data_IF_964278396434
#
_entry.id   IF_964278396434
#
_cell.length_a   1.000
_cell.length_b   1.000
_cell.length_c   1.000
_cell.angle_alpha   90.00
_cell.angle_beta   90.00
_cell.angle_gamma   90.00
#
_symmetry.space_group_name_H-M   'P 1'
#
loop_
_entity.id
_entity.type
_entity.pdbx_description
1 polymer ?
#
# COMPACT_ATOMS: atom_id res chain seq x y z
N UNK A 1 8.88 -0.05 18.48
CA UNK A 1 8.70 -1.19 19.24
C UNK A 1 7.65 -1.50 19.74
N UNK A 2 6.93 0.17 21.04
CA UNK A 2 5.42 0.04 21.50
C UNK A 2 4.56 -0.80 20.52
N UNK A 3 4.52 -0.14 19.23
CA UNK A 3 3.33 -0.26 18.77
C UNK A 3 3.50 -1.53 17.78
N UNK A 4 4.68 -2.29 17.86
CA UNK A 4 4.67 -3.78 17.53
C UNK A 4 4.32 -4.42 18.49
N UNK A 5 4.76 -4.15 19.41
CA UNK A 5 4.12 -4.85 20.79
C UNK A 5 2.60 -4.83 20.96
N UNK A 6 2.07 -3.49 20.90
CA UNK A 6 0.93 -3.33 20.61
C UNK A 6 -0.15 -4.47 19.85
N UNK A 7 0.23 -4.12 19.01
CA UNK A 7 -0.18 -5.50 17.64
C UNK A 7 0.08 -6.68 17.58
N UNK A 8 1.60 -7.06 18.19
CA UNK A 8 1.68 -8.32 18.33
C UNK A 8 0.59 -9.09 19.54
N UNK A 9 0.39 -7.83 20.39
CA UNK A 9 -0.91 -8.77 21.60
C UNK A 9 -2.15 -8.86 21.42
N UNK A 10 -2.90 -8.21 20.04
CA UNK A 10 -3.38 -8.02 19.42
C UNK A 10 -3.75 -9.37 18.48
N UNK A 11 -2.68 -10.13 18.67
CA UNK A 11 -2.77 -11.50 17.48
C UNK A 11 -2.02 -10.44 15.79
N UNK A 12 -1.97 -9.45 15.55
CA UNK A 12 -1.36 -9.11 14.31
C UNK A 12 -0.27 -10.03 14.39
N UNK A 13 0.27 -10.34 13.24
CA UNK A 13 0.95 -11.51 12.38
C UNK A 13 1.56 -10.49 11.66
N UNK A 14 1.22 -10.10 10.57
CA UNK A 14 1.52 -9.48 9.14
C UNK A 14 0.82 -7.90 9.08
N UNK A 15 2.05 -7.40 8.33
CA UNK A 15 2.34 -5.81 8.20
C UNK A 15 2.42 -5.54 7.10
N UNK A 16 1.77 -5.07 5.87
CA UNK A 16 1.92 -4.08 4.70
C UNK A 16 2.58 -3.24 4.99
N UNK A 17 4.08 -2.97 4.14
CA UNK A 17 4.63 -1.63 4.58
C UNK A 17 5.14 -0.93 3.61
N UNK A 18 5.21 0.29 3.41
CA UNK A 18 6.12 1.00 2.12
C UNK A 18 7.38 0.62 1.99
N UNK A 19 8.03 -0.34 1.23
CA UNK A 19 9.20 -0.49 1.28
C UNK A 19 9.94 0.80 -0.43
N UNK A 20 9.16 1.19 -0.63
CA UNK A 20 9.50 2.46 -1.84
C UNK A 20 9.28 3.58 -1.70
N UNK A 21 9.56 5.25 -1.51
CA UNK A 21 9.29 6.49 -1.24
C UNK A 21 10.46 7.51 -2.18
N UNK A 22 9.90 8.49 -2.52
CA UNK A 22 10.52 8.87 -3.79
C UNK A 22 10.54 10.36 -3.72
N UNK A 23 11.13 10.96 -3.74
CA UNK A 23 11.57 12.54 -3.68
C UNK A 23 11.80 13.60 -5.27
N UNK A 24 11.50 14.44 -5.17
CA UNK A 24 12.56 15.52 -4.25
C UNK A 24 11.48 15.74 -3.02
N UNK A 25 12.20 15.96 -1.72
CA UNK A 25 11.80 16.01 -0.79
C UNK A 25 10.92 17.63 -0.47
N UNK A 26 11.28 18.42 -1.39
CA UNK A 26 9.74 19.68 -1.34
C UNK A 26 9.05 19.43 -2.49
N UNK A 27 8.70 18.28 -2.64
CA UNK A 27 7.15 18.16 -3.01
C UNK A 27 5.97 17.99 -2.02
N UNK A 28 4.98 17.90 -2.58
CA UNK A 28 3.93 18.57 -1.50
C UNK A 28 3.27 16.98 -1.34
N UNK A 29 2.46 16.70 -0.41
CA UNK A 29 1.24 15.53 -0.33
C UNK A 29 2.66 14.67 -0.26
N UNK A 30 3.34 14.48 0.12
CA UNK A 30 3.91 12.94 0.13
C UNK A 30 4.89 12.95 1.27
N UNK A 31 5.07 11.67 1.81
CA UNK A 31 6.91 11.18 2.71
C UNK A 31 7.60 11.89 2.84
N UNK A 32 7.87 12.94 3.98
CA UNK A 32 9.63 12.99 3.92
C UNK A 32 10.13 12.92 5.31
N UNK A 33 11.03 12.38 5.36
CA UNK A 33 12.16 12.51 4.13
C UNK A 33 11.89 11.48 3.19
N UNK A 34 12.32 10.96 1.99
CA UNK A 34 11.99 10.26 0.60
C UNK A 34 13.21 9.13 1.35
N UNK A 35 12.65 7.83 0.87
CA UNK A 35 13.70 6.48 1.24
C UNK A 35 14.98 6.82 -0.22
N UNK A 36 14.65 7.69 -1.46
CA UNK A 36 14.83 8.04 -2.56
C UNK A 36 14.64 9.56 -2.90
N UNK A 37 15.71 10.30 -2.62
CA UNK A 37 15.41 11.82 -3.02
C UNK A 37 15.44 12.09 -4.24
N UNK A 38 16.68 11.03 -4.97
CA UNK A 38 16.49 11.54 -6.48
C UNK A 38 17.22 9.74 -7.06
N UNK A 39 17.15 9.39 -8.26
CA UNK A 39 16.90 8.26 -8.60
C UNK A 39 18.62 8.23 -8.70
N UNK A 40 18.63 6.03 -8.07
CA UNK A 40 19.68 6.13 -7.44
C UNK A 40 20.22 6.31 -6.41
N UNK A 41 19.98 7.30 -5.65
CA UNK A 41 20.58 8.60 -4.57
C UNK A 41 19.81 7.97 -3.15
N UNK A 42 20.17 7.59 -2.51
CA UNK A 42 19.12 7.08 -1.30
C UNK A 42 19.64 7.56 0.18
N UNK A 43 18.53 7.60 1.32
CA UNK A 43 18.67 8.04 2.31
C UNK A 43 18.77 6.72 3.16
N UNK A 44 20.00 6.71 3.62
CA UNK A 44 20.37 5.49 4.50
C UNK A 44 20.00 5.61 5.89
N UNK A 45 19.46 6.59 6.38
CA UNK A 45 18.44 6.62 7.26
C UNK A 45 17.33 6.34 7.50
N UNK A 46 16.30 6.33 6.42
CA UNK A 46 15.19 5.85 6.02
C UNK A 46 15.34 4.64 5.66
N UNK A 47 16.79 3.97 5.40
CA UNK A 47 16.98 2.10 5.31
C UNK A 47 17.24 1.97 5.97
N UNK A 48 17.78 2.54 7.12
CA UNK A 48 17.86 2.36 8.45
C UNK A 48 16.80 1.99 9.33
N UNK A 49 15.85 2.63 9.35
CA UNK A 49 14.07 2.37 9.67
C UNK A 49 14.15 1.55 9.37
N UNK A 50 14.12 1.12 7.91
CA UNK A 50 13.25 -0.23 7.76
C UNK A 50 14.35 -1.35 7.87
N UNK A 51 15.52 -1.56 8.05
CA UNK A 51 16.28 -2.34 8.81
C UNK A 51 15.92 -3.13 10.04
N UNK A 52 15.81 -1.74 11.11
CA UNK A 52 14.94 -1.90 12.37
C UNK A 52 13.54 -2.10 12.10
N UNK A 53 12.72 -1.88 11.81
CA UNK A 53 11.57 -2.68 11.62
C UNK A 53 11.29 -4.20 11.31
N UNK A 54 12.19 -4.89 10.40
CA UNK A 54 12.42 -5.88 10.26
C UNK A 54 12.75 -7.04 11.06
N UNK A 55 13.54 -6.19 11.67
CA UNK A 55 14.68 -6.94 12.74
C UNK A 55 13.65 -6.81 14.21
N UNK A 56 12.72 -5.94 14.35
CA UNK A 56 11.81 -5.97 15.57
C UNK A 56 10.53 -6.55 14.92
N UNK A 57 10.17 -6.87 13.80
CA UNK A 57 8.99 -8.10 13.41
C UNK A 57 9.60 -9.12 13.57
N UNK A 58 10.93 -9.35 13.20
CA UNK A 58 11.29 -11.07 13.43
C UNK A 58 11.21 -11.25 14.49
N UNK A 59 11.10 -10.49 16.05
CA UNK A 59 11.58 -10.51 17.10
C UNK A 59 10.07 -11.19 17.65
N UNK A 60 8.84 -10.65 16.81
CA UNK A 60 7.81 -11.16 17.14
C UNK A 60 6.91 -11.74 16.38
N UNK A 61 7.79 -12.51 15.45
CA UNK A 61 7.01 -13.66 14.46
C UNK A 61 6.69 -13.33 13.37
N UNK A 62 6.47 -11.79 12.95
CA UNK A 62 5.63 -11.01 12.54
C UNK A 62 6.08 -11.38 10.79
N UNK A 63 5.34 -11.12 9.55
CA UNK A 63 5.86 -11.11 8.52
C UNK A 63 5.56 -9.83 7.71
N UNK A 64 6.15 -9.25 6.49
CA UNK A 64 6.17 -7.82 5.95
C UNK A 64 5.56 -8.22 5.11
N UNK A 65 5.21 -7.68 4.33
CA UNK A 65 4.49 -7.31 2.75
C UNK A 65 5.13 -6.22 2.15
N UNK A 66 5.92 -6.32 1.38
CA UNK A 66 6.68 -5.23 1.01
C UNK A 66 6.49 -4.61 -0.40
N UNK A 67 5.83 -3.11 -0.05
CA UNK A 67 5.13 -2.42 -0.91
C UNK A 67 6.18 -1.67 -1.73
N UNK A 68 6.57 -1.90 -2.82
CA UNK A 68 7.79 -1.48 -3.63
C UNK A 68 8.06 0.16 -4.26
N UNK A 69 6.19 0.21 -4.82
CA UNK A 69 6.35 1.50 -5.33
C UNK A 69 4.93 1.83 -5.28
N UNK A 70 4.25 2.97 -5.95
CA UNK A 70 2.91 3.65 -5.35
C UNK A 70 2.20 4.24 -6.53
N UNK A 71 0.76 3.75 -7.21
CA UNK A 71 0.22 4.51 -8.14
C UNK A 71 -0.14 6.15 -7.90
N UNK A 72 -0.36 6.35 -6.48
CA UNK A 72 -0.33 7.33 -6.00
C UNK A 72 0.79 8.55 -5.11
N UNK A 73 0.57 9.60 -5.19
CA UNK A 73 1.37 10.87 -4.79
C UNK A 73 1.72 10.79 -3.64
N UNK A 74 1.32 9.79 -2.59
CA UNK A 74 1.30 10.05 -1.51
C UNK A 74 3.28 9.42 -0.90
N UNK A 75 3.52 8.39 -1.68
CA UNK A 75 5.09 8.27 -1.40
C UNK A 75 6.30 8.63 -2.98
N UNK A 76 5.62 10.01 -3.50
CA UNK A 76 6.08 9.73 -4.93
C UNK A 76 5.51 9.05 -5.81
N UNK A 77 5.95 7.79 -5.74
CA UNK A 77 5.16 6.77 -6.61
C UNK A 77 5.41 7.04 -8.22
N UNK A 78 4.81 6.04 -9.00
CA UNK A 78 4.73 5.91 -10.35
C UNK A 78 4.94 7.51 -11.68
N UNK A 79 4.25 8.69 -10.67
CA UNK A 79 4.01 9.80 -11.04
C UNK A 79 5.31 10.57 -11.34
N UNK A 80 6.48 9.75 -9.88
CA UNK A 80 7.47 10.74 -9.70
C UNK A 80 8.56 10.01 -10.45
N UNK A 81 8.24 8.57 -11.19
CA UNK A 81 8.91 7.79 -12.17
C UNK A 81 9.23 8.43 -13.50
N UNK A 82 7.75 8.55 -13.82
CA UNK A 82 7.38 9.74 -14.79
C UNK A 82 7.83 10.85 -15.06
N UNK A 83 8.08 11.95 -13.93
CA UNK A 83 8.92 12.91 -14.22
C UNK A 83 9.79 12.84 -14.22
N UNK A 84 10.55 12.07 -12.99
CA UNK A 84 12.07 11.48 -13.95
C UNK A 84 12.69 10.95 -15.06
N UNK A 85 11.70 10.21 -16.02
CA UNK A 85 12.03 10.02 -17.05
C UNK A 85 11.82 10.58 -18.35
N UNK A 86 11.21 11.96 -17.74
CA UNK A 86 10.79 12.56 -18.81
C UNK A 86 11.65 14.05 -18.25
N UNK A 87 12.34 14.66 -17.48
CA UNK A 87 13.06 15.16 -16.68
C UNK A 87 12.40 16.81 -16.14
N UNK A 88 13.24 17.53 -15.80
CA UNK A 88 12.50 18.84 -15.33
C UNK A 88 11.85 19.85 -15.90
N UNK A 89 11.45 19.61 -16.64
CA UNK A 89 10.10 20.57 -17.15
C UNK A 89 8.06 19.72 -17.20
N UNK A 90 9.08 18.42 -16.36
CA UNK A 90 7.61 17.44 -16.07
C UNK A 90 6.72 18.44 -14.80
N UNK A 91 5.82 18.53 -15.03
CA UNK A 91 4.90 18.83 -13.30
C UNK A 91 3.76 17.66 -13.10
N UNK A 92 3.96 17.21 -12.10
CA UNK A 92 3.07 16.07 -11.40
C UNK A 92 1.42 17.24 -10.95
N UNK A 93 0.45 16.39 -12.13
CA UNK A 93 -0.61 17.73 -12.00
C UNK A 93 -1.14 16.95 -10.38
N UNK A 94 -0.80 17.09 -9.61
CA UNK A 94 -1.17 16.96 -8.03
C UNK A 94 -2.67 17.55 -7.71
N UNK A 95 -3.05 17.32 -6.66
CA UNK A 95 -4.38 16.42 -6.60
C UNK A 95 -5.62 16.76 -7.60
N UNK A 96 -5.55 17.02 -9.33
CA UNK A 96 -6.24 18.06 -9.68
C UNK A 96 -7.29 17.52 -9.73
N UNK A 97 -8.02 16.84 -11.09
CA UNK A 97 -8.74 15.33 -11.15
C UNK A 97 -7.60 14.11 -11.16
N UNK A 98 -8.41 13.21 -9.91
CA UNK A 98 -7.61 12.10 -9.78
C UNK A 98 -8.04 11.89 -11.00
N UNK A 99 -9.06 11.57 -12.19
CA UNK A 99 -8.50 10.79 -13.22
C UNK A 99 -7.05 11.31 -14.32
N UNK A 100 -6.92 12.77 -13.63
CA UNK A 100 -6.31 13.58 -15.16
C UNK A 100 -4.71 13.09 -14.33
N UNK A 101 -4.65 12.76 -13.17
CA UNK A 101 -3.54 12.48 -11.88
C UNK A 101 -3.26 10.60 -12.36
N UNK A 102 -4.51 10.05 -12.96
CA UNK A 102 -4.41 8.53 -13.04
C UNK A 102 -3.84 8.44 -14.51
N UNK A 103 -4.15 8.82 -15.36
CA UNK A 103 -3.51 9.04 -16.36
C UNK A 103 -2.02 9.41 -16.96
N UNK A 104 -1.65 10.61 -16.25
CA UNK A 104 -0.61 10.76 -15.79
C UNK A 104 0.41 9.88 -15.22
N UNK A 105 0.17 9.04 -14.36
CA UNK A 105 0.64 8.14 -13.63
C UNK A 105 0.83 6.84 -14.65
N UNK A 106 -0.06 6.40 -14.92
CA UNK A 106 0.17 5.35 -15.93
C UNK A 106 0.80 5.39 -17.06
N UNK A 107 1.42 6.42 -17.61
CA UNK A 107 2.74 6.68 -18.35
C UNK A 107 4.00 6.15 -18.10
N UNK A 108 3.48 5.67 -16.53
CA UNK A 108 5.27 5.15 -16.02
C UNK A 108 5.26 3.65 -16.88
N UNK A 109 4.28 2.88 -17.15
CA UNK A 109 4.39 1.45 -17.73
C UNK A 109 5.03 1.32 -19.33
N UNK A 110 4.74 2.46 -19.88
CA UNK A 110 4.89 2.73 -21.45
C UNK A 110 6.12 3.75 -21.76
N UNK A 111 6.74 4.28 -20.54
CA UNK A 111 8.46 5.29 -20.44
C UNK A 111 9.49 4.05 -19.92
N UNK A 112 10.26 3.56 -20.79
CA UNK A 112 11.02 2.57 -20.65
C UNK A 112 12.31 3.35 -19.55
N UNK A 113 12.76 3.96 -19.89
CA UNK A 113 13.73 4.82 -18.99
C UNK A 113 12.83 5.02 -17.24
N UNK A 114 11.22 5.29 -17.35
CA UNK A 114 10.80 5.36 -15.81
C UNK A 114 10.73 3.87 -15.21
N UNK A 115 10.36 2.57 -15.70
CA UNK A 115 10.30 1.62 -15.92
C UNK A 115 11.86 0.69 -15.57
N UNK A 116 13.23 0.91 -16.39
CA UNK A 116 14.46 0.91 -15.85
C UNK A 116 14.55 1.46 -14.77
N UNK A 117 14.55 2.96 -14.02
CA UNK A 117 14.38 3.33 -12.97
C UNK A 117 13.88 2.79 -11.87
N UNK A 118 12.83 2.24 -11.76
CA UNK A 118 12.45 1.30 -11.21
C UNK A 118 13.24 0.05 -10.75
N UNK A 119 13.75 -0.55 -11.59
CA UNK A 119 14.14 -2.50 -11.92
C UNK A 119 15.32 -1.83 -11.13
N UNK A 120 16.14 -0.98 -11.43
CA UNK A 120 17.46 -0.40 -10.63
C UNK A 120 16.74 -0.19 -8.76
N UNK A 121 15.60 0.45 -8.74
CA UNK A 121 15.14 0.73 -7.45
C UNK A 121 15.18 -1.05 -6.68
N UNK A 122 14.37 -1.98 -7.50
CA UNK A 122 14.03 -3.43 -6.96
C UNK A 122 15.74 -3.87 -6.76
N UNK A 123 16.46 -3.72 -7.53
CA UNK A 123 17.86 -4.59 -7.74
C UNK A 123 18.70 -4.01 -6.49
N UNK A 124 18.90 -2.64 -5.86
CA UNK A 124 19.29 -1.89 -5.01
C UNK A 124 18.37 -2.50 -3.81
N UNK A 125 16.93 -2.17 -3.40
CA UNK A 125 16.65 -2.85 -2.44
C UNK A 125 16.58 -4.49 -1.64
N UNK A 126 16.24 -5.10 -2.96
CA UNK A 126 16.90 -7.02 -2.85
C UNK A 126 18.61 -6.92 -2.99
N UNK A 127 19.48 -6.35 -2.77
CA UNK A 127 20.60 -6.28 -2.61
C UNK A 127 21.37 -5.75 -1.38
N UNK A 128 20.38 -5.25 -0.91
CA UNK A 128 20.37 -5.05 0.68
C UNK A 128 20.81 -6.12 1.54
N UNK A 129 21.47 -5.47 2.60
CA UNK A 129 21.50 -6.95 3.87
C UNK A 129 20.79 -6.00 4.78
N UNK A 130 20.33 -6.37 6.37
CA UNK A 130 19.83 -5.94 6.94
C UNK A 130 20.88 -5.78 8.04
N UNK A 131 21.31 -4.35 8.22
CA UNK A 131 21.99 -4.54 8.67
C UNK A 131 22.32 -4.74 10.82
N UNK A 132 21.19 -4.97 11.55
CA UNK A 132 20.52 -4.91 12.80
C UNK A 132 20.97 -6.86 12.69
N UNK A 133 20.94 -7.80 12.01
CA UNK A 133 20.52 -9.24 11.62
C UNK A 133 21.96 -9.70 10.85
N UNK A 134 22.89 -8.69 9.92
CA UNK A 134 23.33 -9.18 8.95
C UNK A 134 22.95 -10.42 7.69
N UNK A 135 21.79 -10.12 7.84
CA UNK A 135 20.81 -11.07 6.85
C UNK A 135 19.86 -10.32 5.59
N UNK A 136 20.59 -11.01 4.60
CA UNK A 136 20.67 -10.11 2.95
C UNK A 136 18.79 -10.19 3.04
N UNK A 137 18.00 -9.33 2.64
CA UNK A 137 16.53 -9.07 2.56
C UNK A 137 16.07 -10.24 1.73
N UNK A 138 16.74 -10.57 0.80
CA UNK A 138 16.26 -12.07 -0.27
C UNK A 138 16.46 -13.22 0.39
N UNK A 139 17.28 -13.14 1.46
CA UNK A 139 16.77 -14.32 2.77
C UNK A 139 16.27 -14.26 4.40
N UNK A 140 15.57 -12.75 4.04
CA UNK A 140 14.78 -12.90 5.70
C UNK A 140 13.74 -13.23 5.31
N UNK A 141 13.19 -14.31 6.34
CA UNK A 141 11.98 -14.82 6.35
C UNK A 141 10.98 -14.02 7.41
N UNK A 142 11.74 -12.66 7.53
CA UNK A 142 10.44 -11.81 7.88
C UNK A 142 9.64 -11.32 6.66
N UNK A 143 10.77 -11.34 5.66
CA UNK A 143 9.79 -10.49 4.35
C UNK A 143 9.03 -11.87 3.63
N UNK A 144 7.24 -11.64 3.85
CA UNK A 144 6.70 -12.84 3.43
C UNK A 144 6.62 -12.69 1.65
N UNK A 145 6.43 -11.09 1.02
CA UNK A 145 6.13 -10.94 0.04
C UNK A 145 6.84 -9.54 -0.40
N UNK A 146 7.01 -9.72 -2.12
CA UNK A 146 7.31 -8.46 -2.39
C UNK A 146 6.03 -8.20 -3.53
N UNK A 147 5.76 -6.75 -3.18
CA UNK A 147 4.54 -6.41 -3.93
C UNK A 147 5.00 -5.68 -4.39
N UNK A 148 4.68 -5.53 -5.72
CA UNK A 148 4.57 -4.69 -6.72
C UNK A 148 4.05 -3.17 -7.02
N UNK A 149 3.24 -2.76 -6.40
CA UNK A 149 3.17 -1.09 -6.35
C UNK A 149 1.62 -1.40 -5.20
N UNK A 150 1.47 0.12 -4.64
CA UNK A 150 0.12 0.18 -3.99
C UNK A 150 -0.85 0.85 -5.48
N UNK A 151 -1.75 -0.26 -5.17
CA UNK A 151 -3.02 0.39 -6.41
C UNK A 151 -2.71 0.49 -7.41
N UNK A 152 -1.89 -0.72 -8.16
CA UNK A 152 -1.79 -0.02 -9.60
C UNK A 152 -3.30 -0.07 -10.36
N UNK A 153 -3.57 1.39 -11.38
CA UNK A 153 -4.29 0.67 -11.93
C UNK A 153 -3.78 0.94 -13.68
N UNK A 154 -4.98 0.72 -14.33
CA UNK A 154 -4.94 0.58 -16.53
C UNK A 154 -3.37 -0.36 -16.30
N UNK A 155 -3.11 -0.98 -15.52
CA UNK A 155 -2.00 -2.34 -15.83
C UNK A 155 -1.64 -2.27 -17.08
N UNK A 156 -0.33 -2.84 -17.40
CA UNK A 156 0.66 -3.05 -18.29
C UNK A 156 0.69 -4.37 -17.77
N UNK A 157 -0.03 -5.56 -18.47
CA UNK A 157 0.58 -7.18 -18.01
C UNK A 157 1.76 -7.57 -18.16
N UNK A 158 2.23 -6.64 -19.63
CA UNK A 158 3.68 -7.14 -20.14
C UNK A 158 4.41 -6.56 -18.81
N UNK A 159 4.18 -5.02 -18.11
CA UNK A 159 4.89 -4.62 -17.26
C UNK A 159 5.18 -5.82 -15.73
N UNK A 160 3.66 -5.75 -15.53
CA UNK A 160 3.80 -6.85 -14.37
C UNK A 160 4.58 -8.67 -14.54
N UNK A 161 3.81 -8.84 -16.02
CA UNK A 161 4.67 -10.00 -15.64
C UNK A 161 6.60 -9.98 -15.55
N UNK A 162 6.74 -8.98 -16.35
CA UNK A 162 8.32 -9.02 -16.40
C UNK A 162 9.30 -8.61 -15.08
N UNK A 163 8.24 -7.52 -13.87
CA UNK A 163 8.43 -7.13 -12.83
C UNK A 163 8.32 -8.09 -12.21
N UNK A 164 7.28 -8.88 -11.96
CA UNK A 164 7.39 -10.18 -11.11
C UNK A 164 8.38 -11.24 -11.05
N UNK A 165 8.84 -11.22 -12.61
CA UNK A 165 9.64 -12.83 -12.76
C UNK A 165 11.19 -12.03 -12.56
N UNK A 166 11.38 -10.42 -12.87
CA UNK A 166 12.70 -10.00 -11.97
C UNK A 166 12.60 -10.34 -10.51
N UNK A 167 11.49 -10.43 -9.71
CA UNK A 167 11.44 -10.10 -8.52
C UNK A 167 11.71 -11.65 -7.99
N UNK A 168 11.26 -12.57 -8.89
CA UNK A 168 11.12 -14.17 -8.47
C UNK A 168 12.92 -14.33 -9.05
N UNK A 169 13.92 -13.81 -9.90
CA UNK A 169 15.21 -13.76 -10.45
C UNK A 169 16.04 -13.46 -8.64
N UNK A 170 15.27 -12.55 -8.18
CA UNK A 170 16.35 -12.08 -7.53
C UNK A 170 16.54 -12.36 -6.13
N UNK A 171 14.72 -12.61 -5.84
CA UNK A 171 14.07 -13.28 -4.36
C UNK A 171 13.51 -14.62 -4.50
N UNK A 172 14.28 -15.86 -5.18
CA UNK A 172 13.29 -17.07 -5.19
C UNK A 172 12.88 -17.70 -4.24
N UNK A 173 12.70 -17.79 -2.80
CA UNK A 173 11.91 -18.21 -1.86
C UNK A 173 11.18 -17.15 -1.29
N UNK A 174 10.66 -15.85 -1.64
CA UNK A 174 9.70 -14.81 -1.19
C UNK A 174 8.86 -15.12 -1.99
N UNK A 175 7.54 -14.85 -1.92
CA UNK A 175 6.24 -14.39 -2.95
C UNK A 175 6.25 -13.51 -3.40
N UNK A 176 5.80 -13.02 -4.27
CA UNK A 176 5.35 -11.94 -5.07
C UNK A 176 3.82 -11.65 -5.78
N UNK A 177 3.84 -10.29 -5.12
CA UNK A 177 2.00 -10.09 -5.47
C UNK A 177 1.79 -8.62 -6.03
N UNK A 178 1.00 -8.20 -6.45
CA UNK A 178 0.37 -7.12 -7.30
C UNK A 178 0.21 -5.36 -6.97
N UNK A 179 -0.61 -6.08 -5.73
CA UNK A 179 -0.71 -4.52 -5.01
C UNK A 179 -2.06 -4.30 -5.42
N UNK A 180 -3.42 -5.11 -6.37
CA UNK A 180 -4.03 -4.21 -6.78
C UNK A 180 -5.31 -4.44 -6.32
N UNK A 181 -6.29 -3.58 -6.57
CA UNK A 181 -7.60 -2.81 -5.66
C UNK A 181 -8.74 -4.05 -5.87
N UNK A 182 -8.57 -5.00 -6.96
CA UNK A 182 -9.55 -6.00 -7.12
C UNK A 182 -10.32 -5.54 -8.37
N UNK A 183 -11.32 -6.35 -9.07
CA UNK A 183 -12.73 -5.84 -10.01
C UNK A 183 -12.81 -4.42 -9.73
N UNK A 184 -12.17 -3.36 -9.60
CA UNK A 184 -12.85 -2.08 -9.69
C UNK A 184 -11.68 -1.33 -10.69
N UNK A 185 -12.43 -0.17 -11.14
CA UNK A 185 -11.89 1.10 -12.31
C UNK A 185 -11.82 -0.16 -13.58
N UNK A 186 -10.30 0.22 -14.08
CA UNK A 186 -9.87 -0.30 -15.51
C UNK A 186 -9.56 -1.82 -15.24
N UNK A 187 -9.41 -2.07 -13.93
CA UNK A 187 -8.72 -3.58 -13.28
C UNK A 187 -9.54 -4.25 -13.69
N UNK A 188 -8.87 -5.87 -14.39
CA UNK A 188 -9.42 -6.92 -14.46
C UNK A 188 -8.69 -8.47 -13.19
N UNK A 189 -9.55 -8.78 -12.35
CA UNK A 189 -8.89 -9.08 -11.43
C UNK A 189 -8.23 -10.34 -11.61
N UNK A 190 -8.67 -11.43 -12.59
CA UNK A 190 -7.66 -12.94 -13.09
C UNK A 190 -6.90 -12.32 -14.14
N UNK A 191 -6.70 -11.45 -14.96
CA UNK A 191 -6.11 -10.88 -15.77
C UNK A 191 -4.41 -10.34 -15.02
N UNK A 192 -5.14 -9.54 -13.97
CA UNK A 192 -4.05 -8.63 -13.67
C UNK A 192 -2.99 -10.07 -12.54
N UNK A 193 -3.34 -10.91 -12.13
CA UNK A 193 -2.56 -12.04 -11.69
C UNK A 193 -2.56 -13.11 -12.51
N UNK A 194 -2.56 -13.16 -13.82
CA UNK A 194 -2.07 -14.35 -15.03
C UNK A 194 -1.18 -14.74 -14.70
N UNK A 195 0.08 -13.98 -14.36
CA UNK A 195 1.10 -14.39 -14.59
C UNK A 195 1.29 -15.39 -13.67
N UNK A 196 2.81 -16.49 -13.97
CA UNK A 196 3.38 -17.10 -13.41
C UNK A 196 4.14 -16.30 -12.12
N UNK A 197 4.74 -15.87 -12.54
CA UNK A 197 5.38 -14.76 -11.37
C UNK A 197 4.81 -14.11 -9.92
N UNK A 198 3.44 -14.74 -10.00
CA UNK A 198 2.90 -13.41 -9.39
C UNK A 198 2.14 -15.07 -8.38
N UNK A 199 2.24 -15.00 -6.92
CA UNK A 199 1.97 -16.47 -6.08
C UNK A 199 0.91 -15.91 -5.60
N UNK A 200 0.50 -14.47 -5.17
CA UNK A 200 -1.17 -14.71 -4.95
C UNK A 200 -1.77 -13.39 -5.49
N UNK A 201 -3.54 -13.46 -5.40
CA UNK A 201 -3.81 -11.98 -5.44
C UNK A 201 -4.41 -11.30 -4.78
N UNK A 202 -4.28 -10.20 -4.52
CA UNK A 202 -4.76 -9.08 -3.81
C UNK A 202 -5.99 -8.15 -4.63
N UNK A 203 -6.58 -7.55 -3.40
CA UNK A 203 -7.66 -6.66 -3.72
C UNK A 203 -7.95 -5.94 -2.52
N UNK A 204 -8.50 -4.82 -2.25
CA UNK A 204 -9.01 -3.87 -1.76
C UNK A 204 -10.27 -3.18 -1.43
N UNK A 205 -10.65 -2.46 -0.58
CA UNK A 205 -12.07 -2.29 -0.22
C UNK A 205 -12.45 -0.83 0.04
N UNK A 206 -12.48 0.02 -0.61
CA UNK A 206 -12.80 1.40 -0.59
C UNK A 206 -14.30 2.06 -0.43
N UNK A 207 -15.02 1.38 0.44
CA UNK A 207 -16.27 1.94 0.25
C UNK A 207 -17.19 3.27 0.04
N UNK A 208 -16.12 4.31 1.00
CA UNK A 208 -16.39 5.73 1.03
C UNK A 208 -15.99 6.10 -0.43
N UNK A 209 -14.36 6.27 -0.82
CA UNK A 209 -13.80 6.33 -1.71
C UNK A 209 -14.27 6.11 -2.89
N UNK A 210 -15.16 5.38 -3.29
CA UNK A 210 -16.07 4.58 -4.39
C UNK A 210 -17.79 5.46 -4.59
N UNK A 211 -17.96 6.19 -3.35
CA UNK A 211 -19.31 6.80 -3.14
C UNK A 211 -20.09 5.86 -2.65
N UNK A 212 -19.83 4.51 -2.34
CA UNK A 212 -20.96 3.71 -1.86
C UNK A 212 -21.74 4.15 -0.24
N UNK A 213 -20.56 4.58 0.66
CA UNK A 213 -20.92 4.65 2.03
C UNK A 213 -20.58 6.46 1.95
N UNK A 214 -21.61 7.14 2.87
CA UNK A 214 -21.46 8.25 2.88
C UNK A 214 -21.68 8.34 4.62
N UNK A 215 -20.46 8.83 4.99
CA UNK A 215 -20.22 8.59 6.67
C UNK A 215 -21.52 9.79 7.39
N UNK A 216 -21.68 11.37 6.88
CA UNK A 216 -22.88 11.97 7.17
C UNK A 216 -24.22 11.34 6.68
N UNK A 217 -24.46 10.33 6.35
CA UNK A 217 -25.89 9.65 6.15
C UNK A 217 -25.99 8.10 6.27
N UNK A 218 -24.56 7.85 7.31
CA UNK A 218 -24.46 6.58 7.72
C UNK A 218 -25.41 5.55 8.28
N UNK A 219 -26.63 5.91 8.61
CA UNK A 219 -27.82 5.28 9.06
C UNK A 219 -28.40 4.88 7.46
N UNK A 220 -28.37 5.60 6.70
CA UNK A 220 -28.60 4.96 5.36
C UNK A 220 -27.72 4.48 4.08
N UNK A 221 -26.74 4.49 4.37
CA UNK A 221 -25.81 4.12 3.31
C UNK A 221 -24.75 3.05 4.24
N UNK A 222 -24.79 3.19 5.35
CA UNK A 222 -24.37 1.83 5.94
C UNK A 222 -24.54 0.00 5.35
N UNK A 223 -25.72 -0.21 5.74
CA UNK A 223 -26.50 -1.18 5.14
C UNK A 223 -26.22 -1.23 3.71
N UNK A 224 -26.00 -0.51 2.43
CA UNK A 224 -25.81 -0.74 1.69
C UNK A 224 -24.76 -1.00 0.97
N UNK A 225 -23.50 -0.36 1.58
CA UNK A 225 -22.01 -0.67 2.11
C UNK A 225 -21.71 -1.59 2.51
N UNK A 226 -22.41 -2.17 3.91
CA UNK A 226 -21.80 -4.06 4.23
C UNK A 226 -22.49 -4.64 3.20
N UNK A 227 -23.24 -4.74 2.51
CA UNK A 227 -24.13 -5.75 1.36
C UNK A 227 -23.31 -5.47 0.09
N UNK A 228 -22.65 -4.52 -0.32
CA UNK A 228 -21.92 -4.29 -1.20
C UNK A 228 -20.38 -4.79 -1.20
N UNK A 229 -20.13 -5.06 0.22
CA UNK A 229 -18.82 -5.02 0.36
C UNK A 229 -18.88 -6.68 0.56
N UNK A 230 -19.22 -7.00 1.14
CA UNK A 230 -19.80 -8.62 1.00
C UNK A 230 -19.78 -8.87 -0.10
N UNK A 231 -20.54 -8.94 -1.32
CA UNK A 231 -20.64 -9.32 -2.27
C UNK A 231 -19.15 -9.06 -3.46
N UNK A 232 -18.66 -7.97 -2.59
CA UNK A 232 -17.28 -7.44 -3.33
C UNK A 232 -16.35 -9.01 -2.82
N UNK A 233 -16.24 -9.17 -1.42
CA UNK A 233 -15.34 -9.79 -1.37
C UNK A 233 -15.91 -11.56 -1.73
N UNK A 234 -17.06 -11.90 -1.40
CA UNK A 234 -17.50 -12.91 -2.32
C UNK A 234 -16.72 -13.13 -3.53
N UNK A 235 -17.02 -12.11 -4.40
CA UNK A 235 -16.58 -12.56 -5.87
C UNK A 235 -15.26 -12.52 -6.13
N UNK A 236 -14.32 -11.71 -5.19
CA UNK A 236 -12.67 -11.69 -5.51
C UNK A 236 -12.44 -13.28 -4.44
N UNK A 237 -13.26 -14.37 -3.37
CA UNK A 237 -12.47 -14.73 -2.64
C UNK A 237 -13.44 -16.27 -4.02
N UNK A 238 -14.29 -16.46 -4.45
CA UNK A 238 -14.64 -16.85 -5.41
C UNK A 238 -13.31 -17.61 -6.68
N UNK A 239 -12.54 -16.73 -6.66
CA UNK A 239 -10.91 -16.89 -7.55
C UNK A 239 -10.32 -18.08 -6.96
N UNK A 240 -9.98 -19.06 -7.63
CA UNK A 240 -9.16 -20.25 -6.96
C UNK A 240 -7.72 -20.60 -7.65
N UNK A 241 -7.28 -20.00 -8.74
CA UNK A 241 -6.36 -19.95 -9.30
C UNK A 241 -4.85 -19.99 -8.26
N UNK A 242 -5.18 -18.88 -7.40
CA UNK A 242 -4.18 -18.38 -6.17
C UNK A 242 -5.07 -17.97 -4.81
N UNK A 243 -4.13 -17.72 -4.44
CA UNK A 243 -4.76 -17.13 -2.23
C UNK A 243 -5.28 -15.95 -2.97
N UNK A 244 -5.94 -15.47 -1.98
CA UNK A 244 -6.70 -13.92 -2.14
C UNK A 244 -6.63 -13.34 -0.50
N UNK A 245 -6.22 -12.25 -0.70
CA UNK A 245 -5.86 -10.91 0.79
C UNK A 245 -6.48 -9.94 0.23
N UNK A 246 -6.93 -9.69 1.17
CA UNK A 246 -8.23 -7.96 1.35
C UNK A 246 -7.17 -7.11 1.86
N UNK A 247 -6.12 -7.27 1.57
CA UNK A 247 -5.05 -6.21 2.14
C UNK A 247 -5.38 -4.25 2.44
N UNK A 248 -5.85 -4.11 2.24
CA UNK A 248 -6.89 -2.89 2.97
C UNK A 248 -7.83 -2.68 2.36
N UNK A 249 -8.52 -2.32 3.42
CA UNK A 249 -9.84 -1.76 3.51
C UNK A 249 -10.19 -0.88 5.06
N UNK A 250 -11.25 0.25 4.80
CA UNK A 250 -11.33 1.29 5.92
C UNK A 250 -12.31 2.15 5.64
N UNK A 251 -13.14 2.38 6.69
CA UNK A 251 -13.85 3.89 6.26
C UNK A 251 -13.52 4.95 7.49
N UNK A 252 -13.89 6.23 6.86
CA UNK A 252 -14.32 6.94 8.44
C UNK A 252 -14.50 6.71 9.68
N UNK A 253 -14.16 7.71 10.54
CA UNK A 253 -14.73 7.82 11.73
C UNK A 253 -16.34 8.36 11.66
N UNK A 254 -17.22 8.21 12.82
CA UNK A 254 -18.54 8.84 12.90
C UNK A 254 -18.53 10.57 12.04
N UNK A 255 -19.56 10.27 11.08
CA UNK A 255 -19.33 11.65 10.16
C UNK A 255 -18.16 12.38 9.95
N UNK A 256 -17.49 11.47 9.21
CA UNK A 256 -16.21 12.02 8.96
C UNK A 256 -15.17 12.92 10.01
N UNK A 257 -15.34 12.66 10.70
CA UNK A 257 -14.63 13.29 11.76
C UNK A 257 -13.05 13.08 12.40
N UNK A 258 -12.31 13.79 12.13
CA UNK A 258 -10.68 13.57 12.09
C UNK A 258 -10.05 14.07 13.37
N UNK A 259 -11.42 14.31 14.79
CA UNK A 259 -10.52 14.08 15.90
C UNK A 259 -10.34 13.09 16.91
N UNK A 260 -9.30 12.47 17.54
CA UNK A 260 -8.49 11.28 17.41
C UNK A 260 -9.60 10.79 18.77
N UNK A 261 -10.52 11.68 19.88
CA UNK A 261 -11.55 11.50 20.16
C UNK A 261 -13.08 11.10 19.86
N UNK A 262 -13.23 11.65 18.53
CA UNK A 262 -14.73 11.12 18.14
C UNK A 262 -14.74 9.50 17.84
N UNK A 263 -16.39 9.22 17.88
CA UNK A 263 -16.55 8.06 18.11
C UNK A 263 -16.23 7.22 16.64
N UNK A 264 -16.02 5.84 17.02
CA UNK A 264 -15.95 4.83 15.93
C UNK A 264 -17.17 3.96 15.91
N UNK A 265 -18.57 4.20 16.18
CA UNK A 265 -19.30 3.53 16.15
C UNK A 265 -20.11 2.76 15.03
N UNK A 266 -20.11 3.35 14.01
CA UNK A 266 -20.29 3.24 12.07
C UNK A 266 -19.22 2.33 11.89
N UNK A 267 -17.84 2.82 11.79
CA UNK A 267 -16.29 1.56 12.12
C UNK A 267 -16.61 0.49 12.27
N UNK A 268 -16.82 0.09 13.55
CA UNK A 268 -16.54 -0.42 14.25
C UNK A 268 -17.70 -1.75 13.78
N UNK A 269 -18.90 -1.33 13.53
CA UNK A 269 -19.94 -2.01 12.89
C UNK A 269 -19.71 -2.33 11.51
N UNK A 270 -19.08 -1.88 10.96
CA UNK A 270 -18.99 -2.19 9.37
C UNK A 270 -17.80 -3.47 9.37
N UNK A 271 -16.41 -2.94 10.17
CA UNK A 271 -15.29 -3.97 10.56
C UNK A 271 -16.04 -5.15 11.84
N UNK A 272 -17.09 -5.49 11.97
CA UNK A 272 -17.55 -6.43 12.69
C UNK A 272 -18.36 -7.26 11.20
N UNK A 273 -18.95 -6.51 10.41
CA UNK A 273 -19.47 -7.02 9.37
C UNK A 273 -18.71 -7.87 8.63
N UNK A 274 -16.93 -6.93 8.37
CA UNK A 274 -16.30 -7.71 6.77
C UNK A 274 -16.03 -8.52 7.96
N UNK A 275 -15.15 -8.73 9.16
CA UNK A 275 -14.42 -9.24 9.65
C UNK A 275 -15.24 -10.93 9.80
N UNK A 276 -15.87 -11.13 9.86
CA UNK A 276 -17.41 -12.22 9.75
C UNK A 276 -17.32 -12.76 9.02
N UNK A 277 -17.56 -11.54 7.91
CA UNK A 277 -17.65 -12.23 6.40
C UNK A 277 -16.47 -12.95 5.77
N UNK A 278 -15.45 -11.99 5.79
CA UNK A 278 -13.98 -12.72 5.40
C UNK A 278 -13.04 -13.96 6.02
N UNK A 279 -13.59 -14.13 7.75
CA UNK A 279 -13.55 -15.43 8.23
C UNK A 279 -14.31 -16.89 7.68
N UNK A 280 -15.89 -16.37 7.15
CA UNK A 280 -16.49 -17.20 6.73
C UNK A 280 -15.83 -17.85 4.84
N UNK A 281 -14.62 -17.28 4.25
CA UNK A 281 -14.59 -17.16 3.67
C UNK A 281 -12.89 -17.72 3.30
N UNK A 282 -12.03 -17.60 4.48
CA UNK A 282 -10.89 -17.54 4.99
C UNK A 282 -10.44 -16.71 4.03
N UNK A 283 -10.36 -15.14 3.52
CA UNK A 283 -10.01 -14.60 2.71
C UNK A 283 -8.79 -13.63 4.25
N UNK A 284 -7.55 -13.52 4.36
CA UNK A 284 -6.40 -13.18 5.05
C UNK A 284 -6.64 -11.70 4.55
N UNK A 285 -6.70 -10.70 5.89
CA UNK A 285 -6.81 -9.57 5.76
C UNK A 285 -5.94 -8.05 6.18
N UNK A 286 -5.44 -7.19 5.94
CA UNK A 286 -4.70 -6.32 6.29
C UNK A 286 -5.88 -4.45 6.35
N UNK A 287 -6.04 -4.69 7.63
CA UNK A 287 -7.13 -3.36 7.68
C UNK A 287 -6.17 -1.80 7.67
N UNK A 288 -6.77 -1.06 6.99
CA UNK A 288 -6.17 0.14 7.04
C UNK A 288 -6.94 1.44 7.62
N UNK A 289 -6.24 2.34 8.43
CA UNK A 289 -4.76 1.72 8.45
C UNK A 289 -4.50 1.64 9.93
N UNK A 290 -3.65 1.31 10.89
CA UNK A 290 -3.11 1.47 12.35
C UNK A 290 -2.42 3.18 12.75
N UNK A 291 -3.09 3.87 13.36
CA UNK A 291 -2.22 5.14 13.56
C UNK A 291 -2.18 5.22 14.73
N UNK A 292 -1.60 3.80 15.48
CA UNK A 292 -0.90 3.42 16.82
C UNK A 292 -0.62 4.73 17.80
N UNK A 293 0.34 5.30 18.18
CA UNK A 293 0.50 6.21 18.95
C UNK A 293 0.63 7.87 18.72
N UNK A 294 0.92 7.77 17.31
CA UNK A 294 0.65 9.03 16.57
C UNK A 294 -0.32 9.73 16.75
N UNK A 295 -0.62 10.97 16.78
CA UNK A 295 -1.60 12.10 16.48
C UNK A 295 -1.69 12.77 15.80
N UNK A 296 -2.55 13.53 14.82
CA UNK A 296 -2.18 14.61 14.39
C UNK A 296 -2.58 15.78 15.06
N UNK A 297 -1.81 16.79 14.20
CA UNK A 297 -1.27 18.39 15.04
C UNK A 297 -2.79 18.85 15.36
N UNK A 298 -3.85 18.70 14.26
CA UNK A 298 -5.30 19.15 14.61
C UNK A 298 -6.15 18.17 13.77
N UNK A 299 -7.16 18.54 14.25
CA UNK A 299 -8.06 17.52 13.19
C UNK A 299 -8.51 17.96 12.12
N UNK A 300 -8.10 17.12 10.60
CA UNK A 300 -8.50 17.16 9.55
C UNK A 300 -6.65 17.81 8.67
N UNK A 301 -5.78 17.56 9.43
CA UNK A 301 -4.67 18.53 9.32
C UNK A 301 -4.08 17.20 8.09
N UNK A 302 -3.76 18.09 6.97
CA UNK A 302 -2.26 17.46 5.83
C UNK A 302 -1.18 17.77 7.14
N UNK A 303 -0.85 16.63 7.27
CA UNK A 303 0.58 16.06 7.85
C UNK A 303 1.82 16.99 6.83
N UNK A 304 2.59 17.64 7.79
CA UNK A 304 3.33 18.39 7.82
C UNK A 304 5.13 17.59 8.29
N UNK A 305 6.41 17.99 8.11
CA UNK A 305 7.67 17.40 8.06
C UNK A 305 7.56 18.20 10.11
N UNK A 306 7.75 17.06 10.74
CA UNK A 306 7.68 17.20 12.21
C UNK A 306 6.37 16.97 12.71
N UNK A 307 5.70 16.39 11.88
CA UNK A 307 4.18 15.76 12.63
C UNK A 307 4.24 14.44 12.69
N UNK A 308 3.62 13.66 13.86
CA UNK A 308 3.91 12.59 13.82
C UNK A 308 3.19 11.79 12.90
N UNK A 309 3.79 10.43 12.20
CA UNK A 309 3.43 9.37 11.69
C UNK A 309 2.16 8.65 11.89
N UNK A 310 1.27 9.13 11.31
CA UNK A 310 -0.01 7.80 11.42
C UNK A 310 0.09 7.16 10.18
N UNK A 311 -1.34 5.95 10.28
CA UNK A 311 -1.92 5.76 9.19
C UNK A 311 -2.48 5.82 8.13
N UNK A 312 -2.82 7.63 8.02
CA UNK A 312 -3.46 8.31 7.17
C UNK A 312 -2.13 8.99 6.47
N UNK A 313 -2.03 8.54 5.20
CA UNK A 313 -0.62 8.98 4.22
C UNK A 313 -1.09 10.51 3.98
N UNK A 314 -0.07 11.07 3.81
CA UNK A 314 0.48 12.88 3.62
C UNK A 314 -0.97 13.51 2.44
N UNK A 315 -1.33 12.60 2.13
CA UNK A 315 -2.09 13.29 1.02
C UNK A 315 -3.84 13.37 1.19
N UNK A 316 -4.15 12.46 2.50
CA UNK A 316 -5.40 12.52 3.09
C UNK A 316 -5.38 13.31 4.48
N UNK A 317 -6.11 13.63 5.01
CA UNK A 317 -6.70 14.60 5.67
C UNK A 317 -6.82 13.82 7.03
N UNK A 318 -5.87 14.21 7.96
CA UNK A 318 -5.76 13.13 9.44
C UNK A 318 -6.29 13.50 10.95
#
# INVERSE_FOLDING_TARGET
MRELDHLHALGVNNLRVQAGSEGPDTEPWRIVPSMQPSPGTYNNEVLDGLDFLLYEMGKRQMRAVMCLNNFWHWSGGFAQYVAWANGTATTIPYPGSYDQFEVFSAQFYRLTKATELFDNHIRFLLARTNRYTNVAYTNDTTIMSWELANEPRRLDLSWVHRTACLLKKLAPFQLVTTGVEGSISSNNFSNDHASPCIDYATFHLWVQNWNVFDPHNASVTLPIAIDFAKKYIEFHAAYKDKPVVLEEFGIARDNNDHTPTAPVTVRDQYYRAILQHTRKYHVPINFWAYGGEGRPRMAGATWTQGDDFIGDPPHEPQ
#
